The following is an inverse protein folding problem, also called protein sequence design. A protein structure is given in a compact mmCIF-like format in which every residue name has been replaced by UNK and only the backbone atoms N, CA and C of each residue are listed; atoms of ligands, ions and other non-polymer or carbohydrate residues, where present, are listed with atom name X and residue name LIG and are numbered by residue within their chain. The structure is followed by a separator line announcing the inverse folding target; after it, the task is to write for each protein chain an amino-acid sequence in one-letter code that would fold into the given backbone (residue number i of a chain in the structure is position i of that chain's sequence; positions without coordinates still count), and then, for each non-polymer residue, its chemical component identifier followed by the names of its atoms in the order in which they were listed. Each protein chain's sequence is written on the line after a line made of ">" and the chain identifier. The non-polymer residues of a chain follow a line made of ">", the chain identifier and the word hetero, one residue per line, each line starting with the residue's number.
data_IF_216960999337
#
_entry.id   IF_216960999337
#
_cell.length_a   1.000
_cell.length_b   1.000
_cell.length_c   1.000
_cell.angle_alpha   90.00
_cell.angle_beta   90.00
_cell.angle_gamma   90.00
#
_symmetry.space_group_name_H-M   'P 1'
#
loop_
_entity.id
_entity.type
_entity.pdbx_description
1 polymer ?
#
# COMPACT_ATOMS: atom_id res chain seq x y z
N UNK A 1 -12.32 -11.67 13.11
CA UNK A 1 -12.19 -12.05 11.76
C UNK A 1 -10.35 -12.14 11.86
N UNK A 2 -10.00 -12.98 10.15
CA UNK A 2 -8.67 -12.63 9.70
C UNK A 2 -8.70 -12.38 8.64
N UNK A 3 -9.49 -10.84 8.27
CA UNK A 3 -9.77 -9.90 7.23
C UNK A 3 -9.10 -8.95 6.87
N UNK A 4 -7.83 -8.80 7.33
CA UNK A 4 -6.88 -7.43 6.96
C UNK A 4 -6.85 -7.33 5.73
N UNK A 5 -7.47 -6.99 4.80
CA UNK A 5 -7.31 -6.74 3.53
C UNK A 5 -7.06 -5.63 3.11
N UNK A 6 -4.87 -5.23 3.46
CA UNK A 6 -4.03 -4.43 2.58
C UNK A 6 -3.86 -4.86 1.43
N UNK A 7 -4.65 -4.68 0.76
CA UNK A 7 -4.29 -5.64 -1.14
C UNK A 7 -3.90 -4.07 -2.02
N UNK A 8 -2.56 -3.58 -2.11
CA UNK A 8 -2.56 -2.60 -3.29
C UNK A 8 -0.96 -3.04 -3.80
N UNK A 9 -1.61 -3.90 -4.95
CA UNK A 9 -0.62 -4.35 -6.06
C UNK A 9 -1.01 -2.56 -7.28
N UNK A 10 0.06 -2.08 -7.20
CA UNK A 10 -0.44 -0.94 -8.11
C UNK A 10 0.05 -1.75 -9.40
N UNK A 11 -0.57 -1.99 -10.59
CA UNK A 11 -0.37 -1.66 -11.79
C UNK A 11 -1.78 -0.93 -12.16
N UNK A 12 -1.38 -0.35 -13.51
CA UNK A 12 -2.34 0.77 -13.86
C UNK A 12 -3.81 -0.53 -14.32
N UNK A 13 -3.74 -1.43 -14.52
CA UNK A 13 -4.46 -2.56 -15.29
C UNK A 13 -4.63 -3.48 -14.18
N UNK A 14 -3.47 -3.67 -13.38
CA UNK A 14 -4.50 -4.63 -12.12
C UNK A 14 -5.76 -3.61 -11.19
N UNK A 15 -5.29 -2.63 -11.01
CA UNK A 15 -6.42 -1.19 -10.32
C UNK A 15 -7.39 -1.35 -10.89
N UNK A 16 -7.57 -1.46 -12.55
CA UNK A 16 -8.84 -1.21 -13.38
C UNK A 16 -9.72 -2.36 -12.85
N UNK A 17 -8.28 -3.40 -13.18
CA UNK A 17 -9.62 -4.85 -12.88
C UNK A 17 -9.93 -5.07 -11.75
N UNK A 18 -9.32 -4.33 -10.75
CA UNK A 18 -10.09 -4.59 -9.16
C UNK A 18 -10.91 -3.61 -9.46
N UNK A 19 -11.03 -2.44 -9.93
CA UNK A 19 -12.40 -1.38 -9.72
C UNK A 19 -12.94 -1.98 -10.37
N UNK A 20 -13.45 -2.70 -11.51
CA UNK A 20 -14.36 -3.47 -12.44
C UNK A 20 -14.79 -4.27 -11.27
N UNK A 21 -14.17 -5.20 -10.67
CA UNK A 21 -14.59 -6.20 -10.11
C UNK A 21 -15.28 -5.65 -8.85
N UNK A 22 -15.01 -4.27 -7.92
CA UNK A 22 -15.42 -3.89 -7.27
C UNK A 22 -16.63 -3.11 -7.51
N UNK A 23 -16.90 -2.51 -9.14
CA UNK A 23 -18.34 -1.66 -9.51
C UNK A 23 -18.99 -3.01 -9.56
N UNK A 24 -18.60 -4.58 -10.28
CA UNK A 24 -19.38 -5.54 -10.67
C UNK A 24 -20.10 -6.22 -9.29
N UNK A 25 -19.44 -6.23 -8.08
CA UNK A 25 -19.92 -6.38 -6.49
C UNK A 25 -20.93 -5.80 -5.74
N UNK A 26 -20.52 -4.30 -6.19
CA UNK A 26 -21.57 -3.10 -5.67
C UNK A 26 -22.95 -2.94 -6.16
N UNK A 27 -22.93 -3.69 -7.61
CA UNK A 27 -24.09 -3.95 -8.68
C UNK A 27 -24.91 -4.45 -7.82
N UNK A 28 -24.39 -5.90 -7.57
CA UNK A 28 -25.00 -7.05 -6.73
C UNK A 28 -25.70 -6.66 -5.48
N UNK A 29 -24.98 -6.00 -5.26
CA UNK A 29 -25.09 -5.42 -3.59
C UNK A 29 -25.65 -3.76 -3.56
N UNK A 30 -26.82 -2.92 -3.63
CA UNK A 30 -26.79 -2.00 -4.10
C UNK A 30 -26.98 -0.95 -2.42
N UNK A 31 -27.32 -1.87 -1.30
CA UNK A 31 -27.85 -0.74 -0.37
C UNK A 31 -26.78 -0.23 0.65
N UNK A 32 -25.23 -1.26 0.65
CA UNK A 32 -24.05 -0.66 0.72
C UNK A 32 -23.73 0.91 0.51
N UNK A 33 -24.30 1.79 1.42
CA UNK A 33 -23.92 3.19 1.15
C UNK A 33 -22.23 3.74 0.64
N UNK A 34 -21.31 2.68 1.24
CA UNK A 34 -20.58 3.02 0.70
C UNK A 34 -19.93 2.32 -0.38
N UNK A 35 -20.53 1.56 -1.36
CA UNK A 35 -20.59 1.22 -2.49
C UNK A 35 -20.81 2.10 -3.64
N UNK A 36 -22.22 3.23 -3.43
CA UNK A 36 -22.78 4.28 -4.54
C UNK A 36 -21.56 5.38 -4.11
N UNK A 37 -21.01 5.49 -3.37
CA UNK A 37 -20.20 6.42 -2.99
C UNK A 37 -18.41 6.34 -3.87
N UNK A 38 -18.10 5.11 -3.48
CA UNK A 38 -17.07 4.28 -4.74
C UNK A 38 -17.38 4.55 -6.37
N UNK A 39 -18.61 4.30 -6.14
CA UNK A 39 -18.95 4.08 -8.20
C UNK A 39 -19.30 5.65 -8.42
N UNK A 40 -19.74 6.55 -7.75
CA UNK A 40 -19.89 8.00 -8.22
C UNK A 40 -18.21 8.38 -8.22
N UNK A 41 -17.79 7.90 -7.64
CA UNK A 41 -16.14 8.45 -7.71
C UNK A 41 -14.99 8.35 -8.90
N UNK A 42 -15.35 7.30 -9.19
CA UNK A 42 -14.50 6.60 -10.29
C UNK A 42 -15.22 6.53 -11.89
N UNK A 43 -16.79 6.55 -11.63
CA UNK A 43 -17.60 6.22 -12.79
C UNK A 43 -17.83 7.49 -13.28
N UNK A 44 -18.36 8.18 -14.74
CA UNK A 44 -19.01 9.34 -14.86
C UNK A 44 -20.97 8.23 -15.02
N UNK A 45 -21.65 9.19 -15.05
CA UNK A 45 -22.92 8.53 -15.31
C UNK A 45 -23.51 7.46 -16.17
N UNK A 46 -22.35 7.91 -17.34
CA UNK A 46 -22.76 7.24 -18.52
C UNK A 46 -21.47 5.92 -18.41
N UNK A 47 -21.41 5.45 -17.54
CA UNK A 47 -20.33 4.08 -17.18
C UNK A 47 -18.89 4.20 -17.53
N UNK A 48 -18.44 5.43 -17.99
CA UNK A 48 -16.79 5.66 -18.09
C UNK A 48 -16.25 6.07 -17.51
N UNK A 49 -14.95 5.60 -17.28
CA UNK A 49 -14.26 6.30 -16.26
C UNK A 49 -14.18 7.67 -16.40
N UNK A 50 -14.11 8.38 -15.01
CA UNK A 50 -13.93 9.49 -15.04
C UNK A 50 -12.03 9.83 -15.49
N UNK A 51 -12.00 10.64 -16.08
CA UNK A 51 -10.68 11.57 -16.53
C UNK A 51 -9.81 11.52 -15.33
N UNK A 52 -8.42 11.16 -14.80
CA UNK A 52 -7.44 11.36 -14.10
C UNK A 52 -6.68 12.02 -15.01
N UNK A 53 -6.29 13.67 -14.48
CA UNK A 53 -5.72 14.76 -14.22
C UNK A 53 -4.53 15.17 -13.10
N UNK A 54 -4.38 13.85 -12.22
CA UNK A 54 -3.56 14.16 -11.21
C UNK A 54 -2.34 13.53 -11.69
N UNK A 55 -0.84 14.45 -11.06
CA UNK A 55 0.31 13.59 -11.35
C UNK A 55 0.30 11.97 -10.46
N UNK A 56 1.24 11.36 -11.30
CA UNK A 56 1.29 9.94 -10.50
C UNK A 56 2.15 9.93 -9.76
N UNK A 57 2.77 8.84 -9.38
CA UNK A 57 4.10 8.74 -8.04
C UNK A 57 4.99 9.12 -9.25
N UNK A 58 6.31 9.72 -8.65
CA UNK A 58 7.64 10.03 -9.23
C UNK A 58 8.22 8.88 -9.58
N UNK A 59 8.47 7.93 -10.54
CA UNK A 59 9.35 6.65 -10.81
C UNK A 59 11.07 7.42 -11.21
N UNK A 60 11.97 6.29 -10.90
CA UNK A 60 13.04 6.15 -11.64
C UNK A 60 13.42 4.76 -11.66
N UNK A 61 14.40 4.46 -12.85
CA UNK A 61 15.55 3.42 -12.98
C UNK A 61 17.03 3.37 -11.48
N UNK A 62 16.80 4.65 -11.57
CA UNK A 62 18.53 5.04 -11.00
C UNK A 62 17.24 5.33 -9.58
N UNK A 63 18.16 4.92 -8.24
CA UNK A 63 17.55 5.18 -7.12
C UNK A 63 18.46 6.75 -6.79
N UNK A 64 17.44 7.54 -5.51
CA UNK A 64 17.71 8.50 -5.30
C UNK A 64 18.99 8.67 -4.82
N UNK A 65 19.76 9.78 -5.10
CA UNK A 65 21.40 10.13 -4.62
C UNK A 65 21.61 10.60 -3.20
N UNK A 66 21.37 10.00 -2.18
CA UNK A 66 21.22 10.29 -0.95
C UNK A 66 21.69 9.29 -0.01
N UNK A 67 21.77 9.51 0.78
CA UNK A 67 22.82 8.33 1.80
C UNK A 67 21.19 7.35 2.24
N UNK A 68 21.64 5.82 1.92
CA UNK A 68 20.58 5.04 2.70
C UNK A 68 21.56 3.85 3.30
N UNK A 69 20.53 2.95 3.88
CA UNK A 69 20.61 1.55 4.38
C UNK A 69 20.84 0.87 3.82
N UNK A 70 21.25 -0.59 3.47
CA UNK A 70 21.26 -1.59 2.86
C UNK A 70 19.92 -2.01 3.90
N UNK A 71 18.82 -2.84 3.29
CA UNK A 71 17.93 -3.53 4.10
C UNK A 71 17.46 -4.75 2.92
N UNK A 72 18.51 -5.82 2.78
CA UNK A 72 17.97 -7.43 2.46
C UNK A 72 16.74 -8.22 2.89
N UNK A 73 16.23 -7.95 4.21
CA UNK A 73 14.97 -8.37 4.72
C UNK A 73 14.94 -7.45 5.36
N UNK A 74 12.75 -6.95 5.15
CA UNK A 74 12.10 -5.93 6.41
C UNK A 74 10.98 -6.65 6.75
N UNK A 75 11.30 -6.79 8.39
CA UNK A 75 10.05 -7.50 9.62
C UNK A 75 9.06 -6.08 9.68
N UNK A 76 8.03 -6.67 9.50
CA UNK A 76 6.62 -6.05 10.04
C UNK A 76 6.25 -6.63 10.78
N UNK A 77 5.93 -6.19 12.09
CA UNK A 77 5.03 -6.93 13.25
C UNK A 77 3.44 -5.77 13.18
N UNK A 78 2.62 -6.88 13.06
CA UNK A 78 1.22 -6.34 13.45
C UNK A 78 0.37 -7.21 14.42
N UNK A 79 0.02 -6.35 15.35
CA UNK A 79 -1.19 -6.87 16.64
C UNK A 79 -1.23 -8.46 16.10
N UNK A 80 -1.54 -9.63 16.85
CA UNK A 80 -2.33 -10.61 16.62
C UNK A 80 -1.49 -11.55 15.98
N UNK A 81 -0.25 -11.45 15.94
CA UNK A 81 0.97 -12.49 15.51
C UNK A 81 0.95 -12.47 13.79
N UNK A 82 0.37 -11.32 12.75
CA UNK A 82 0.30 -11.48 11.73
C UNK A 82 1.82 -10.78 11.26
N UNK A 83 2.85 -11.00 11.35
CA UNK A 83 3.96 -10.70 10.87
C UNK A 83 4.00 -10.84 9.55
N UNK A 84 4.38 -9.90 9.19
CA UNK A 84 4.67 -9.68 7.71
C UNK A 84 6.15 -9.47 7.68
N UNK A 85 6.70 -10.27 6.63
CA UNK A 85 8.31 -9.99 6.01
C UNK A 85 8.50 -10.39 4.15
N UNK A 86 9.64 -9.35 4.41
CA UNK A 86 9.89 -9.00 3.16
C UNK A 86 11.45 -9.56 2.94
N UNK A 87 11.96 -10.40 1.59
CA UNK A 87 13.20 -10.58 1.72
C UNK A 87 13.98 -10.20 0.27
N UNK A 88 14.81 -9.35 -0.06
CA UNK A 88 15.31 -8.93 -1.29
C UNK A 88 16.19 -10.17 -1.96
N UNK A 89 15.44 -10.30 -3.47
CA UNK A 89 16.01 -11.65 -3.90
C UNK A 89 16.51 -10.60 -5.34
N UNK A 90 18.35 -10.43 -4.77
CA UNK A 90 19.22 -9.32 -5.79
C UNK A 90 19.39 -10.25 -7.68
N UNK A 91 19.04 -11.13 -7.20
CA UNK A 91 19.18 -11.86 -9.09
C UNK A 91 17.83 -11.46 -9.70
N UNK A 92 17.02 -11.32 -9.23
CA UNK A 92 15.37 -10.78 -9.82
C UNK A 92 14.78 -9.35 -9.37
N UNK A 93 16.08 -8.87 -8.49
CA UNK A 93 16.00 -7.20 -8.25
C UNK A 93 14.28 -6.95 -7.69
N UNK A 94 13.90 -7.47 -7.23
CA UNK A 94 12.47 -7.73 -6.01
C UNK A 94 12.51 -8.22 -4.74
N UNK A 95 11.97 -7.97 -4.22
CA UNK A 95 11.69 -8.15 -2.87
C UNK A 95 9.96 -9.20 -2.92
N UNK A 96 10.51 -10.53 -2.25
CA UNK A 96 9.80 -11.67 -2.36
C UNK A 96 8.75 -11.69 -0.92
N UNK A 97 7.11 -11.64 -1.28
CA UNK A 97 6.43 -11.25 0.39
C UNK A 97 6.89 -12.93 1.14
N UNK A 98 6.18 -13.13 2.76
CA UNK A 98 5.93 -13.89 3.73
C UNK A 98 5.58 -13.13 5.03
N UNK A 99 4.04 -14.25 5.26
CA UNK A 99 3.32 -13.74 6.19
C UNK A 99 3.18 -15.12 7.22
N UNK A 100 3.27 -14.98 8.29
CA UNK A 100 3.57 -15.98 9.65
C UNK A 100 4.82 -16.94 9.15
N UNK A 101 5.76 -16.59 8.93
CA UNK A 101 7.26 -17.02 8.37
C UNK A 101 7.05 -18.56 6.78
N UNK A 102 5.42 -18.09 6.54
CA UNK A 102 5.54 -18.82 5.10
C UNK A 102 5.69 -18.40 3.61
N UNK A 103 5.95 -18.83 2.50
CA UNK A 103 5.76 -17.82 1.47
C UNK A 103 4.19 -17.45 1.23
N UNK A 104 3.95 -16.10 1.24
CA UNK A 104 2.86 -15.83 0.37
C UNK A 104 2.49 -15.87 -1.07
N UNK A 105 1.86 -16.85 -0.73
CA UNK A 105 1.14 -17.17 -2.52
C UNK A 105 0.24 -16.40 -3.04
N UNK A 106 -0.01 -15.57 -4.23
CA UNK A 106 -1.20 -15.70 -4.81
C UNK A 106 -2.08 -16.67 -5.16
N UNK A 107 -3.33 -16.92 -4.25
CA UNK A 107 -3.97 -18.07 -5.10
C UNK A 107 -4.73 -17.89 -6.44
N UNK A 108 -4.38 -16.93 -7.16
CA UNK A 108 -5.13 -16.71 -8.72
C UNK A 108 -3.94 -17.29 -9.26
N UNK A 109 -2.74 -16.95 -9.47
CA UNK A 109 -1.78 -16.90 -10.03
C UNK A 109 -0.61 -18.43 -9.80
N UNK A 110 -0.70 -18.71 -8.66
CA UNK A 110 0.34 -19.50 -7.97
C UNK A 110 1.48 -19.18 -7.75
N UNK A 111 1.83 -18.00 -7.82
CA UNK A 111 3.24 -17.68 -7.62
C UNK A 111 3.42 -16.92 -6.26
N UNK A 112 4.74 -16.66 -6.32
CA UNK A 112 4.49 -16.54 -4.79
C UNK A 112 4.41 -14.37 -4.90
N UNK A 113 3.99 -13.63 -4.04
CA UNK A 113 3.75 -12.39 -3.90
C UNK A 113 5.26 -11.70 -4.27
N UNK A 114 5.72 -10.82 -5.09
CA UNK A 114 6.72 -10.24 -5.46
C UNK A 114 6.43 -8.75 -5.47
N UNK A 115 7.55 -7.82 -5.70
CA UNK A 115 7.17 -6.09 -5.51
C UNK A 115 8.92 -5.35 -5.81
N UNK A 116 8.78 -4.57 -6.95
CA UNK A 116 10.18 -3.87 -6.82
C UNK A 116 10.04 -2.18 -6.01
N UNK A 117 9.08 -2.28 -5.16
CA UNK A 117 8.82 -1.25 -4.00
C UNK A 117 7.82 -1.66 -3.16
N UNK A 118 9.25 -1.85 -1.58
CA UNK A 118 7.89 -1.82 -0.34
C UNK A 118 7.91 -0.10 0.13
N UNK A 119 6.41 -0.13 0.64
CA UNK A 119 6.58 1.12 0.95
C UNK A 119 5.50 1.44 2.42
N UNK A 120 6.38 1.95 3.20
CA UNK A 120 6.19 1.30 4.93
C UNK A 120 5.93 2.76 4.90
N UNK A 121 4.32 3.44 5.72
CA UNK A 121 4.15 4.26 6.15
C UNK A 121 3.49 5.08 7.38
N UNK A 122 3.58 5.53 7.94
CA UNK A 122 3.18 5.73 9.29
C UNK A 122 1.68 6.81 9.46
N UNK A 123 0.52 5.95 9.76
CA UNK A 123 -0.71 7.35 9.81
C UNK A 123 -1.64 7.04 11.29
N UNK A 124 -2.55 8.08 11.33
CA UNK A 124 -2.98 7.78 12.43
C UNK A 124 -4.22 6.83 12.29
N UNK A 125 -4.26 5.80 13.17
CA UNK A 125 -5.23 4.76 13.40
C UNK A 125 -6.54 5.40 14.36
N UNK A 126 -7.40 5.63 14.26
CA UNK A 126 -8.51 6.04 15.58
C UNK A 126 -9.80 4.64 15.27
N UNK A 127 -9.75 4.44 16.30
CA UNK A 127 -11.06 3.59 16.54
C UNK A 127 -12.36 4.30 16.57
N UNK A 128 -13.39 3.91 15.80
CA UNK A 128 -14.76 4.56 15.84
C UNK A 128 -15.61 3.88 16.60
N UNK A 129 -16.59 4.30 16.53
CA UNK A 129 -17.81 3.66 17.31
C UNK A 129 -18.54 2.58 16.62
N UNK A 130 -18.06 2.39 15.10
CA UNK A 130 -18.84 1.41 14.12
C UNK A 130 -18.40 -0.23 14.63
N UNK A 131 -19.40 -0.78 15.12
CA UNK A 131 -19.14 -2.89 14.99
C UNK A 131 -18.68 -3.36 13.76
N UNK A 132 -17.85 -3.85 13.36
CA UNK A 132 -17.73 -4.68 12.03
C UNK A 132 -17.69 -6.32 12.30
N UNK A 133 -18.05 -6.64 13.24
CA UNK A 133 -18.32 -7.87 13.46
C UNK A 133 -18.68 -8.41 14.56
N UNK A 134 -19.45 -9.67 14.36
CA UNK A 134 -20.71 -9.89 15.73
C UNK A 134 -19.95 -10.32 17.31
N UNK A 135 -18.46 -9.97 17.13
CA UNK A 135 -17.74 -10.20 18.31
C UNK A 135 -17.18 -8.80 19.02
N UNK A 136 -18.23 -7.90 18.08
CA UNK A 136 -18.10 -6.73 18.84
C UNK A 136 -16.87 -5.81 18.41
N UNK A 137 -16.06 -6.09 17.33
CA UNK A 137 -14.45 -5.40 16.39
C UNK A 137 -15.26 -4.26 16.11
N UNK A 138 -14.26 -3.33 16.66
CA UNK A 138 -14.74 -1.81 16.42
C UNK A 138 -13.89 -1.28 14.68
N UNK A 139 -14.48 -0.98 14.04
CA UNK A 139 -13.90 -0.50 12.91
C UNK A 139 -12.59 0.36 13.18
N UNK A 140 -11.65 0.50 11.96
CA UNK A 140 -10.41 1.56 12.22
C UNK A 140 -10.41 2.65 11.06
N UNK A 141 -10.55 3.80 11.15
CA UNK A 141 -10.43 4.47 10.10
C UNK A 141 -9.10 5.26 10.19
N UNK A 142 -7.99 5.17 9.21
CA UNK A 142 -6.79 5.33 9.10
C UNK A 142 -6.84 6.53 8.43
N UNK A 143 -6.44 7.31 8.51
CA UNK A 143 -5.99 8.74 8.22
C UNK A 143 -4.95 9.13 6.95
N UNK A 144 -5.45 8.85 5.65
CA UNK A 144 -4.57 9.20 5.02
C UNK A 144 -4.43 10.30 3.98
N UNK A 145 -5.19 11.14 4.40
CA UNK A 145 -4.80 12.25 4.16
C UNK A 145 -4.29 13.63 4.98
N UNK A 146 -2.77 14.03 5.25
CA UNK A 146 -2.44 13.89 6.16
C UNK A 146 -0.48 14.06 5.84
N UNK A 147 0.12 13.36 6.61
CA UNK A 147 1.62 13.69 6.66
C UNK A 147 2.00 12.63 7.39
N UNK A 148 3.11 12.00 7.58
CA UNK A 148 3.86 10.91 8.66
C UNK A 148 4.84 10.36 8.25
N UNK A 149 5.58 9.81 9.26
CA UNK A 149 6.96 8.80 8.90
C UNK A 149 6.86 7.69 7.65
N UNK A 150 8.18 7.88 7.16
CA UNK A 150 8.02 6.59 5.57
C UNK A 150 9.46 6.02 5.37
N UNK A 151 8.97 4.83 5.23
CA UNK A 151 10.62 4.19 4.94
C UNK A 151 10.15 3.32 3.23
N UNK A 152 11.04 3.66 2.12
CA UNK A 152 10.71 3.37 0.77
C UNK A 152 11.75 2.26 1.03
N UNK A 153 11.41 0.85 0.73
CA UNK A 153 12.50 -0.05 0.24
C UNK A 153 12.61 -0.46 -1.05
N UNK A 154 13.82 -0.11 -1.70
CA UNK A 154 13.93 -0.49 -3.55
C UNK A 154 15.26 -0.85 -3.22
N UNK A 155 15.60 -1.75 -4.95
CA UNK A 155 16.98 -2.09 -4.62
C UNK A 155 17.64 -2.85 -3.78
N UNK A 156 17.38 -3.44 -2.62
CA UNK A 156 17.99 -3.63 -1.71
C UNK A 156 18.11 -2.65 -0.43
N UNK A 157 18.03 -1.36 -0.56
CA UNK A 157 18.16 -0.09 0.34
C UNK A 157 16.62 -0.11 1.15
N UNK A 158 17.25 0.72 1.95
CA UNK A 158 15.87 1.90 2.64
C UNK A 158 16.31 3.22 2.35
N UNK A 159 15.36 4.12 2.02
CA UNK A 159 15.19 5.28 2.28
C UNK A 159 14.05 6.09 3.06
N UNK A 160 14.40 6.58 4.16
CA UNK A 160 13.87 7.42 5.38
C UNK A 160 13.55 8.53 4.84
N UNK A 161 12.31 8.87 5.67
CA UNK A 161 11.73 10.05 5.18
C UNK A 161 10.09 10.59 5.30
N UNK A 162 9.48 10.78 5.01
CA UNK A 162 8.09 11.23 5.43
C UNK A 162 7.30 11.16 3.90
N UNK A 163 6.31 11.34 4.14
CA UNK A 163 4.73 11.21 3.16
C UNK A 163 4.36 12.33 3.45
N UNK A 164 3.75 12.36 2.43
CA UNK A 164 2.75 13.62 2.43
C UNK A 164 1.56 13.35 1.71
N UNK A 165 0.06 13.64 2.30
CA UNK A 165 -1.06 13.69 0.81
C UNK A 165 -1.91 14.38 1.10
N UNK A 166 -2.73 15.06 0.10
CA UNK A 166 -4.11 15.66 0.37
C UNK A 166 -5.31 15.06 -0.61
N UNK A 167 -6.22 16.21 -0.23
CA UNK A 167 -7.69 15.94 -1.45
C UNK A 167 -6.89 16.28 -2.59
N UNK A 168 -6.27 17.04 -2.95
CA UNK A 168 -5.82 17.65 -4.05
C UNK A 168 -4.39 17.26 -4.96
N UNK A 169 -3.65 16.76 -3.52
CA UNK A 169 -2.43 15.95 -4.56
C UNK A 169 -2.54 14.74 -4.23
N UNK A 170 -2.12 14.09 -5.21
CA UNK A 170 -1.45 12.87 -5.11
C UNK A 170 0.02 12.65 -4.02
N UNK A 171 -0.38 11.49 -3.12
CA UNK A 171 0.78 10.89 -1.96
C UNK A 171 2.19 11.30 -2.21
N UNK A 172 2.83 11.69 -2.07
CA UNK A 172 4.51 12.31 -2.23
C UNK A 172 5.43 11.97 -1.18
N UNK A 173 6.61 11.49 -1.83
CA UNK A 173 7.58 11.00 -0.78
C UNK A 173 8.74 11.48 -0.49
N UNK A 174 9.54 12.53 0.23
CA UNK A 174 10.10 12.70 0.47
C UNK A 174 11.09 12.80 1.31
N UNK A 175 12.65 12.81 1.11
CA UNK A 175 13.75 11.99 1.96
C UNK A 175 14.44 13.25 2.68
N UNK A 176 15.95 13.42 2.80
CA UNK A 176 16.70 14.93 3.35
C UNK A 176 16.25 15.90 2.49
N UNK A 177 16.02 16.85 3.51
CA UNK A 177 15.72 18.29 2.78
C UNK A 177 14.46 18.43 1.27
N UNK A 178 13.48 17.75 1.80
CA UNK A 178 12.25 17.65 0.59
C UNK A 178 12.85 17.27 -0.82
N UNK A 179 13.66 16.08 -0.80
CA UNK A 179 14.29 15.51 -2.11
C UNK A 179 12.89 14.50 -2.22
N UNK A 180 12.79 14.61 -4.13
CA UNK A 180 11.34 13.37 -3.84
C UNK A 180 12.37 11.83 -4.12
N UNK A 181 11.53 10.49 -3.52
CA UNK A 181 12.32 9.58 -3.37
C UNK A 181 11.36 9.12 -4.71
N UNK A 182 12.07 8.79 -5.75
CA UNK A 182 11.53 8.01 -6.65
C UNK A 182 11.21 6.78 -6.53
N UNK A 183 9.96 6.23 -7.05
CA UNK A 183 9.86 4.81 -6.71
C UNK A 183 10.70 3.83 -7.82
N UNK A 184 10.96 2.80 -8.27
CA UNK A 184 11.23 1.74 -9.31
C UNK A 184 10.31 1.57 -9.65
N UNK A 185 10.36 1.82 -11.12
CA UNK A 185 9.27 1.45 -11.80
C UNK A 185 8.88 -0.17 -11.69
N UNK A 186 7.36 -0.89 -11.89
CA UNK A 186 7.20 -1.83 -11.48
C UNK A 186 6.44 -1.67 -10.50
N UNK A 187 6.21 -3.09 -9.63
CA UNK A 187 5.18 -2.96 -8.75
C UNK A 187 5.46 -2.34 -7.72
N UNK A 188 4.70 -2.00 -6.65
CA UNK A 188 4.67 -0.90 -5.48
C UNK A 188 3.72 -1.64 -4.23
N UNK A 189 4.03 -2.35 -3.34
CA UNK A 189 3.33 -2.78 -2.09
C UNK A 189 3.10 -1.61 -0.81
N UNK A 190 1.82 -1.19 -0.32
CA UNK A 190 2.10 -0.19 0.65
C UNK A 190 1.65 -0.81 1.97
N UNK A 191 2.15 -0.95 2.74
CA UNK A 191 2.07 -1.09 4.13
C UNK A 191 1.59 0.21 4.90
N UNK A 192 0.90 0.19 5.67
CA UNK A 192 0.30 1.45 6.54
C UNK A 192 0.10 0.60 7.94
N UNK A 193 0.84 1.53 8.60
CA UNK A 193 0.94 1.21 10.03
C UNK A 193 0.98 2.40 11.42
N UNK A 194 0.63 2.15 12.64
CA UNK A 194 0.48 3.38 13.44
C UNK A 194 2.08 4.02 13.75
N UNK A 195 3.46 2.76 13.67
CA UNK A 195 4.42 3.26 14.23
C UNK A 195 5.74 2.50 13.67
N UNK A 196 6.68 3.36 13.14
CA UNK A 196 7.76 2.94 12.90
C UNK A 196 8.43 1.91 13.31
N UNK A 197 8.33 1.86 14.84
CA UNK A 197 9.17 1.01 15.78
C UNK A 197 8.53 -0.48 15.62
N UNK A 198 7.37 -0.73 14.88
CA UNK A 198 6.85 -2.02 14.49
C UNK A 198 7.53 -2.16 13.26
N UNK A 199 8.50 -1.89 12.52
CA UNK A 199 9.81 -2.08 11.01
C UNK A 199 11.04 -1.79 11.83
N UNK A 200 11.51 -3.40 11.37
CA UNK A 200 12.96 -3.83 11.44
C UNK A 200 13.57 -4.01 10.45
N UNK A 201 14.89 -3.63 9.89
CA UNK A 201 15.23 -4.28 9.11
C UNK A 201 16.92 -4.42 8.43
N UNK A 202 17.61 -5.49 7.78
CA UNK A 202 18.77 -5.95 7.80
C UNK A 202 19.55 -5.65 6.34
#
# INVERSE_FOLDING_TARGET
>A
GSDYRTRMQASTDGVRRWLADVAARCQANPQQLYCQKVINNLLNPDGTYKSWDREGFTFSEAPADFSTSVASTIQITYPGGNNVEWRYDAERNVYVRFQGGQAHIDNTTGQQVTTNNVIVLTANHILTDIVEDSLGTKGVNIELYGFGDLRIFRDGRVYEGTWRASDQNTPRWFGPGEQLIPLKPGQSWVQVIRDTSNVTYQ
#
